data_IF_796413517757
#
_entry.id   IF_796413517757
#
_cell.length_a   1.000
_cell.length_b   1.000
_cell.length_c   1.000
_cell.angle_alpha   90.00
_cell.angle_beta   90.00
_cell.angle_gamma   90.00
#
_symmetry.space_group_name_H-M   'P 1'
#
loop_
_entity.id
_entity.type
_entity.pdbx_description
1 polymer ?
#
# COMPACT_ATOMS: atom_id res chain seq x y z
N UNK A 1 -47.59 -44.24 -6.00
CA UNK A 1 -45.81 -44.06 -5.70
C UNK A 1 -45.48 -42.91 -6.23
N UNK A 2 -45.82 -42.06 -5.04
CA UNK A 2 -44.03 -41.88 -4.47
C UNK A 2 -42.77 -41.06 -5.54
N UNK A 3 -42.18 -40.53 -4.30
CA UNK A 3 -42.44 -39.36 -3.18
C UNK A 3 -40.96 -38.72 -3.73
N UNK A 4 -41.80 -37.32 -3.00
CA UNK A 4 -40.21 -36.66 -1.65
C UNK A 4 -39.48 -36.42 -2.12
N UNK A 5 -37.88 -35.48 -1.68
CA UNK A 5 -37.98 -33.99 -1.15
C UNK A 5 -36.93 -33.56 -0.87
N UNK A 6 -36.81 -32.30 -0.75
CA UNK A 6 -36.25 -31.23 0.42
C UNK A 6 -35.45 -30.17 0.11
N UNK A 7 -35.99 -29.11 0.10
CA UNK A 7 -35.21 -27.90 0.70
C UNK A 7 -36.31 -27.31 1.41
N UNK A 8 -36.17 -26.87 2.89
CA UNK A 8 -36.86 -26.16 3.74
C UNK A 8 -36.97 -24.63 3.28
N UNK A 9 -38.56 -24.31 3.04
CA UNK A 9 -38.73 -23.07 3.13
C UNK A 9 -38.72 -22.60 4.68
N UNK A 10 -38.53 -21.76 4.66
CA UNK A 10 -38.98 -21.00 5.69
C UNK A 10 -40.18 -20.20 6.07
N UNK A 11 -41.27 -20.22 7.18
CA UNK A 11 -42.29 -19.86 6.98
C UNK A 11 -42.14 -18.23 7.56
N UNK A 12 -43.25 -17.84 6.63
CA UNK A 12 -43.56 -16.53 7.17
C UNK A 12 -44.86 -16.68 8.07
N UNK A 13 -44.78 -15.66 9.21
CA UNK A 13 -45.72 -15.59 10.18
C UNK A 13 -46.07 -14.21 10.96
N UNK A 14 -47.52 -13.67 11.65
CA UNK A 14 -47.46 -12.23 11.10
C UNK A 14 -47.41 -11.23 11.75
N UNK A 15 -47.46 -10.21 11.60
CA UNK A 15 -47.79 -8.90 12.07
C UNK A 15 -48.36 -8.68 13.72
N UNK A 16 -48.11 -8.59 14.76
CA UNK A 16 -48.71 -8.41 15.58
C UNK A 16 -47.50 -6.95 16.34
N UNK A 17 -48.59 -5.84 16.88
CA UNK A 17 -48.39 -4.83 17.13
C UNK A 17 -47.63 -4.89 18.57
N UNK A 18 -46.22 -4.30 19.07
CA UNK A 18 -45.38 -3.60 20.38
C UNK A 18 -44.97 -2.56 20.28
N UNK A 19 -45.57 -1.75 21.14
CA UNK A 19 -45.41 -0.22 21.04
C UNK A 19 -43.83 0.59 20.84
N UNK A 20 -44.01 1.66 20.82
CA UNK A 20 -42.94 2.69 20.82
C UNK A 20 -42.11 3.19 22.47
N UNK A 21 -40.84 2.18 22.46
CA UNK A 21 -40.21 3.37 23.46
C UNK A 21 -39.54 4.43 23.18
N UNK A 22 -39.27 5.29 23.86
CA UNK A 22 -38.74 6.54 23.86
C UNK A 22 -37.46 6.25 24.54
N UNK A 23 -36.36 6.27 24.11
CA UNK A 23 -35.43 7.06 24.82
C UNK A 23 -34.70 7.46 23.82
N UNK A 24 -34.39 8.85 24.82
CA UNK A 24 -33.61 9.95 24.05
C UNK A 24 -32.52 10.01 24.04
N UNK A 25 -31.46 10.35 22.62
CA UNK A 25 -30.71 10.36 22.78
C UNK A 25 -30.11 11.93 21.85
N UNK A 26 -29.11 12.81 22.72
CA UNK A 26 -28.63 13.74 22.54
C UNK A 26 -27.89 14.38 21.19
N UNK A 27 -28.13 14.94 20.19
CA UNK A 27 -27.53 15.12 19.15
C UNK A 27 -27.16 16.94 19.26
N UNK A 28 -25.43 17.05 19.63
CA UNK A 28 -24.80 17.81 19.31
C UNK A 28 -24.70 18.11 17.82
N UNK A 29 -25.00 18.89 17.45
CA UNK A 29 -24.52 19.68 15.66
C UNK A 29 -23.94 20.58 15.73
N UNK A 30 -22.58 20.85 15.70
CA UNK A 30 -21.89 21.69 15.45
C UNK A 30 -21.81 21.81 13.59
N UNK A 31 -22.96 22.89 13.08
CA UNK A 31 -23.06 23.44 11.98
C UNK A 31 -21.68 24.24 11.68
N UNK A 32 -21.57 24.37 10.38
CA UNK A 32 -20.57 25.23 9.87
C UNK A 32 -20.96 25.53 8.53
N UNK A 33 -20.68 26.59 8.17
CA UNK A 33 -21.57 27.12 6.87
C UNK A 33 -21.16 26.82 5.12
N UNK A 34 -22.16 26.31 4.48
CA UNK A 34 -22.29 26.09 3.09
C UNK A 34 -21.81 27.53 2.54
N UNK A 35 -20.42 27.76 1.68
CA UNK A 35 -20.66 28.67 0.38
C UNK A 35 -20.12 28.39 -0.47
N UNK A 36 -21.14 29.23 -1.33
CA UNK A 36 -21.76 28.97 -3.02
C UNK A 36 -20.18 29.11 -3.56
N UNK A 37 -20.92 28.65 -5.14
CA UNK A 37 -19.63 28.97 -6.15
C UNK A 37 -20.25 30.07 -6.98
N UNK A 38 -18.50 30.85 -6.90
CA UNK A 38 -18.87 31.67 -8.62
C UNK A 38 -17.49 31.94 -8.91
N UNK A 39 -17.44 31.71 -10.48
CA UNK A 39 -16.77 32.70 -11.38
C UNK A 39 -15.34 32.92 -11.20
N UNK A 40 -13.77 32.55 -11.38
CA UNK A 40 -13.38 33.29 -12.29
C UNK A 40 -12.38 32.54 -13.35
N UNK A 41 -12.72 32.44 -14.65
CA UNK A 41 -12.49 32.04 -16.10
C UNK A 41 -10.76 32.71 -15.82
N UNK A 42 -9.85 32.84 -15.80
CA UNK A 42 -8.37 33.02 -16.12
C UNK A 42 -7.91 31.53 -17.24
N UNK A 43 -7.98 30.89 -18.60
CA UNK A 43 -7.27 31.32 -19.27
C UNK A 43 -5.88 31.80 -19.71
N UNK A 44 -4.73 31.58 -19.74
CA UNK A 44 -3.40 32.42 -19.86
C UNK A 44 -2.38 31.23 -20.34
N UNK A 45 -2.78 30.71 -22.11
CA UNK A 45 -2.18 29.85 -23.04
C UNK A 45 -0.48 31.47 -23.04
N UNK A 46 0.58 30.63 -23.12
CA UNK A 46 1.97 31.31 -22.86
C UNK A 46 2.68 30.05 -23.78
N UNK A 47 3.04 30.56 -24.89
CA UNK A 47 4.12 29.74 -25.48
C UNK A 47 5.99 29.67 -24.89
N UNK A 48 6.43 28.46 -25.50
CA UNK A 48 7.65 28.08 -25.24
C UNK A 48 8.34 28.87 -26.19
N UNK A 49 9.32 29.77 -25.68
CA UNK A 49 10.51 30.47 -26.47
C UNK A 49 11.55 30.01 -25.32
N UNK A 50 12.61 29.44 -25.91
CA UNK A 50 14.07 28.96 -26.01
C UNK A 50 14.88 29.85 -25.85
N UNK A 51 15.47 30.39 -24.57
CA UNK A 51 16.78 31.25 -24.53
C UNK A 51 17.75 30.29 -24.13
N UNK A 52 18.99 30.38 -24.80
CA UNK A 52 20.51 29.85 -24.63
C UNK A 52 20.79 30.69 -23.50
N UNK A 53 21.68 30.22 -22.32
CA UNK A 53 23.48 30.95 -21.93
C UNK A 53 23.49 31.07 -20.71
N UNK A 54 23.98 30.28 -20.13
CA UNK A 54 25.38 30.11 -19.13
C UNK A 54 25.31 31.27 -17.81
N UNK A 55 25.06 30.66 -16.76
CA UNK A 55 26.06 30.97 -15.96
C UNK A 55 26.08 30.44 -14.81
N UNK A 56 27.28 30.09 -13.97
CA UNK A 56 27.07 28.76 -12.97
C UNK A 56 26.36 29.32 -11.77
N UNK A 57 25.85 28.21 -10.62
CA UNK A 57 25.35 28.29 -9.38
C UNK A 57 25.46 27.56 -8.21
N UNK A 58 27.08 26.82 -8.17
CA UNK A 58 27.25 25.72 -7.14
C UNK A 58 26.43 26.02 -5.89
N UNK A 59 26.33 27.64 -5.38
CA UNK A 59 26.12 27.59 -4.09
C UNK A 59 24.45 27.43 -3.66
N UNK A 60 23.69 27.45 -4.75
CA UNK A 60 22.73 27.32 -4.66
C UNK A 60 21.84 25.58 -4.39
N UNK A 61 22.93 24.75 -5.24
CA UNK A 61 22.81 23.31 -5.37
C UNK A 61 22.56 22.72 -4.07
N UNK A 62 23.83 23.35 -3.50
CA UNK A 62 24.64 22.27 -2.42
C UNK A 62 23.92 22.35 -1.21
N UNK A 63 22.99 23.60 -0.85
CA UNK A 63 22.31 24.07 0.23
C UNK A 63 20.89 23.19 0.22
N UNK A 64 20.67 22.90 -0.76
CA UNK A 64 19.42 22.25 -0.98
C UNK A 64 19.44 20.84 -0.79
N UNK A 65 20.93 20.13 -1.34
CA UNK A 65 20.52 18.71 -1.24
C UNK A 65 21.49 18.07 0.40
N UNK A 66 22.04 19.29 0.97
CA UNK A 66 22.31 19.16 2.55
C UNK A 66 21.05 19.02 3.25
N UNK A 67 20.23 20.26 2.70
CA UNK A 67 19.08 20.10 3.20
C UNK A 67 17.95 19.00 3.20
N UNK A 68 18.48 18.53 1.90
CA UNK A 68 17.30 17.34 1.57
C UNK A 68 17.39 16.02 2.63
N UNK A 69 19.25 15.68 3.01
CA UNK A 69 19.97 15.05 3.65
C UNK A 69 19.52 15.12 4.55
N UNK A 70 19.87 16.72 5.47
CA UNK A 70 19.84 16.61 6.98
C UNK A 70 18.36 16.07 7.49
N UNK A 71 17.39 16.88 6.50
CA UNK A 71 15.71 16.62 7.25
C UNK A 71 15.22 15.56 7.25
N UNK A 72 15.90 14.62 5.88
CA UNK A 72 15.42 13.38 6.50
C UNK A 72 16.07 12.81 7.41
N UNK A 73 17.56 12.69 7.59
CA UNK A 73 18.55 11.52 8.61
C UNK A 73 18.00 11.63 9.77
N UNK A 74 18.05 13.32 10.33
CA UNK A 74 17.20 13.74 11.57
C UNK A 74 16.18 12.49 12.10
N UNK A 75 15.05 13.09 11.42
CA UNK A 75 13.98 12.41 11.51
C UNK A 75 13.43 10.69 10.97
N UNK A 76 14.44 9.98 10.20
CA UNK A 76 14.36 9.07 10.82
C UNK A 76 15.16 8.37 11.56
N UNK A 77 16.38 8.73 12.34
CA UNK A 77 16.91 8.29 13.55
C UNK A 77 15.98 8.49 14.49
N UNK A 78 15.47 9.65 15.11
CA UNK A 78 14.41 10.19 15.55
C UNK A 78 13.00 8.58 15.47
N UNK A 79 12.69 8.39 14.46
CA UNK A 79 11.32 7.65 14.49
C UNK A 79 11.47 6.15 14.11
N UNK A 80 13.52 5.52 13.91
CA UNK A 80 13.79 4.12 14.01
C UNK A 80 14.27 3.83 14.99
N UNK A 81 15.13 4.48 16.02
CA UNK A 81 15.60 4.61 17.03
C UNK A 81 17.24 3.57 16.80
N UNK A 82 17.52 3.54 15.40
CA UNK A 82 18.43 3.81 15.17
C UNK A 82 19.69 4.56 14.02
N UNK A 83 21.05 4.31 14.02
CA UNK A 83 21.15 5.28 13.67
C UNK A 83 21.61 5.08 12.34
N UNK A 84 20.76 5.22 10.98
CA UNK A 84 20.87 4.99 9.85
C UNK A 84 20.96 6.50 8.73
N UNK A 85 21.79 7.05 8.38
CA UNK A 85 22.16 7.86 7.82
C UNK A 85 21.98 8.06 6.32
N UNK A 86 21.24 9.19 5.59
CA UNK A 86 20.93 9.16 4.17
C UNK A 86 21.85 10.52 4.14
N UNK A 87 22.68 9.60 2.93
CA UNK A 87 23.39 10.80 2.18
C UNK A 87 23.36 10.94 0.54
N UNK A 88 22.46 12.44 0.32
CA UNK A 88 21.63 12.31 -0.97
C UNK A 88 23.08 12.83 -1.96
N UNK A 89 23.51 13.59 -1.35
CA UNK A 89 25.45 14.00 -1.94
C UNK A 89 26.10 12.62 -3.31
N UNK A 90 26.26 11.41 -1.90
CA UNK A 90 26.87 10.67 -2.25
C UNK A 90 26.06 9.73 -3.61
N UNK A 91 24.93 10.13 -4.12
CA UNK A 91 23.91 9.61 -5.58
C UNK A 91 23.55 8.23 -5.04
N UNK A 92 22.77 7.55 -6.09
CA UNK A 92 22.12 6.06 -5.86
C UNK A 92 23.01 5.08 -5.07
N UNK A 93 21.97 5.02 -3.87
CA UNK A 93 22.90 3.34 -3.24
C UNK A 93 21.53 2.32 -3.27
N UNK A 94 22.40 1.40 -3.26
CA UNK A 94 21.60 -0.15 -3.56
C UNK A 94 22.23 -1.31 -3.22
N UNK A 95 21.36 -1.92 -2.99
CA UNK A 95 22.03 -3.24 -2.31
C UNK A 95 21.04 -4.71 -2.96
N UNK A 96 21.97 -5.84 -3.62
CA UNK A 96 20.96 -6.76 -4.32
C UNK A 96 20.55 -7.51 -3.05
N UNK A 97 19.56 -7.99 -2.24
CA UNK A 97 18.69 -8.61 -1.97
C UNK A 97 18.66 -10.28 -2.33
N UNK A 98 18.11 -10.43 -3.81
CA UNK A 98 18.24 -11.50 -4.63
C UNK A 98 18.78 -11.11 -6.08
N UNK A 99 19.02 -11.94 -6.87
CA UNK A 99 19.27 -11.67 -8.25
C UNK A 99 18.84 -11.17 -8.71
N UNK A 100 17.56 -11.77 -8.45
CA UNK A 100 16.14 -10.46 -9.61
C UNK A 100 15.59 -9.16 -8.86
N UNK A 101 16.54 -8.77 -7.32
CA UNK A 101 15.34 -7.89 -6.42
C UNK A 101 16.26 -7.25 -5.69
N UNK A 102 16.73 -6.38 -6.21
CA UNK A 102 17.27 -4.49 -5.72
C UNK A 102 16.28 -3.93 -4.72
N UNK A 103 16.88 -3.34 -3.55
CA UNK A 103 16.62 -2.46 -3.09
C UNK A 103 17.56 -0.51 -2.58
N UNK A 104 16.95 -0.13 -2.79
CA UNK A 104 18.01 0.84 -2.96
C UNK A 104 17.01 2.43 -2.55
N UNK A 105 18.12 3.83 -2.74
CA UNK A 105 17.53 4.92 -2.71
C UNK A 105 16.69 5.43 -3.80
N UNK A 106 16.49 6.93 -4.10
CA UNK A 106 15.79 7.40 -5.31
C UNK A 106 16.91 8.13 -6.29
N UNK A 107 16.48 7.41 -7.61
CA UNK A 107 17.10 8.09 -8.65
C UNK A 107 17.25 9.30 -8.66
N UNK A 108 18.69 10.29 -8.87
CA UNK A 108 18.72 11.90 -9.04
C UNK A 108 18.79 12.16 -10.57
N UNK A 109 19.26 11.72 -11.15
CA UNK A 109 19.27 11.88 -12.81
C UNK A 109 18.73 10.78 -13.49
N UNK A 110 18.64 11.14 -14.50
CA UNK A 110 19.07 9.97 -16.13
C UNK A 110 19.55 9.46 -16.41
N UNK A 111 20.90 9.72 -15.80
CA UNK A 111 22.25 8.49 -16.00
C UNK A 111 21.94 7.32 -15.09
N UNK A 112 21.29 7.90 -14.18
CA UNK A 112 20.81 6.97 -12.70
C UNK A 112 19.96 5.95 -13.50
N UNK A 113 19.16 5.93 -14.53
CA UNK A 113 18.67 5.01 -15.04
C UNK A 113 19.23 4.04 -16.37
N UNK A 114 20.26 4.88 -16.73
CA UNK A 114 21.53 4.15 -17.30
C UNK A 114 22.29 3.00 -16.69
N UNK A 115 22.63 3.28 -15.50
CA UNK A 115 23.39 3.05 -14.50
C UNK A 115 23.02 1.69 -14.43
N UNK A 116 21.43 1.57 -13.83
CA UNK A 116 20.59 0.48 -13.45
C UNK A 116 20.31 -0.42 -14.57
N UNK A 117 20.15 0.14 -15.91
CA UNK A 117 19.75 -0.65 -17.15
C UNK A 117 21.24 -1.49 -16.97
N UNK A 118 22.23 -0.83 -16.68
CA UNK A 118 23.69 -1.74 -17.30
C UNK A 118 24.29 -3.00 -16.59
N UNK A 119 23.11 -2.74 -15.59
CA UNK A 119 23.30 -4.17 -14.55
C UNK A 119 22.32 -5.28 -14.50
N UNK A 120 21.33 -4.63 -15.95
CA UNK A 120 19.91 -6.13 -15.92
C UNK A 120 19.06 -5.33 -15.12
N UNK A 121 18.47 -3.77 -14.93
CA UNK A 121 17.77 -4.08 -14.45
C UNK A 121 16.46 -3.40 -15.37
N UNK A 122 15.35 -3.91 -14.97
CA UNK A 122 14.12 -4.36 -16.15
C UNK A 122 12.93 -3.29 -15.71
N UNK A 123 12.40 -3.57 -14.86
CA UNK A 123 11.90 -3.02 -13.51
C UNK A 123 12.14 -2.09 -12.62
N UNK A 124 11.94 -0.45 -12.71
CA UNK A 124 12.55 0.40 -11.86
C UNK A 124 11.09 0.79 -11.16
N UNK A 125 11.23 0.44 -9.73
CA UNK A 125 9.49 0.61 -9.20
C UNK A 125 9.68 1.22 -7.84
N UNK A 126 8.95 2.74 -8.23
CA UNK A 126 8.87 4.16 -7.31
C UNK A 126 7.66 4.27 -6.26
N UNK A 127 8.35 4.27 -5.07
CA UNK A 127 7.26 4.29 -4.05
C UNK A 127 7.33 5.77 -3.12
N UNK A 128 7.99 6.85 -3.97
CA UNK A 128 8.26 8.34 -3.57
C UNK A 128 6.75 8.92 -3.97
N UNK A 129 6.15 9.73 -2.55
CA UNK A 129 5.19 10.47 -2.95
C UNK A 129 5.22 12.04 -2.80
N UNK A 130 4.30 13.16 -3.64
CA UNK A 130 4.98 14.46 -3.24
C UNK A 130 3.84 14.52 -2.58
N UNK A 131 4.12 15.49 -0.89
CA UNK A 131 5.45 15.33 -0.53
C UNK A 131 5.90 14.34 0.18
N UNK A 132 6.82 13.75 0.27
CA UNK A 132 8.01 12.55 0.83
C UNK A 132 8.02 12.75 2.08
N UNK A 133 7.10 13.51 2.83
CA UNK A 133 6.87 13.62 4.66
C UNK A 133 6.26 12.54 4.72
N UNK A 134 5.69 11.78 4.33
CA UNK A 134 4.59 10.71 5.04
C UNK A 134 5.53 9.29 4.86
N UNK A 135 6.80 9.07 4.56
CA UNK A 135 6.97 8.23 4.79
C UNK A 135 7.24 7.19 5.55
N UNK A 136 6.86 8.00 6.84
CA UNK A 136 7.02 7.32 8.31
C UNK A 136 5.72 6.64 8.81
N UNK A 137 4.59 6.67 8.54
CA UNK A 137 3.32 6.59 8.94
C UNK A 137 3.59 4.37 8.46
N UNK A 138 3.45 4.29 9.68
CA UNK A 138 3.24 3.00 9.24
C UNK A 138 1.74 1.80 9.10
N UNK A 139 0.49 2.80 9.57
CA UNK A 139 -0.34 2.91 8.82
C UNK A 139 -1.29 2.71 7.62
N UNK A 140 -0.33 4.04 7.08
CA UNK A 140 -0.59 4.12 5.73
C UNK A 140 0.23 3.11 4.63
N UNK A 141 1.42 2.41 5.41
CA UNK A 141 2.20 1.29 4.47
C UNK A 141 1.38 0.29 4.90
N UNK A 142 0.81 -0.39 5.91
CA UNK A 142 0.19 -1.11 6.18
C UNK A 142 -1.32 -1.28 4.97
N UNK A 143 -1.79 -0.52 4.41
CA UNK A 143 -3.21 0.08 3.71
C UNK A 143 -2.80 0.05 2.65
N UNK A 144 -1.73 0.20 1.93
CA UNK A 144 -1.18 0.36 0.52
C UNK A 144 -0.25 -0.76 0.32
N UNK A 145 0.19 -1.61 1.07
CA UNK A 145 0.99 -2.63 0.96
C UNK A 145 0.65 -3.55 -0.26
N UNK A 146 -1.28 -4.07 -0.02
CA UNK A 146 -1.73 -4.90 -0.98
C UNK A 146 -1.80 -4.54 -2.13
N UNK A 147 -2.53 -3.48 -2.50
CA UNK A 147 -1.97 -2.86 -3.68
C UNK A 147 -1.17 -2.91 -4.16
N UNK A 148 0.32 -2.25 -3.45
CA UNK A 148 1.78 -1.72 -4.64
C UNK A 148 2.05 -3.52 -4.76
N UNK A 149 2.48 -4.36 -4.12
CA UNK A 149 2.40 -5.70 -4.12
C UNK A 149 2.36 -6.69 -4.93
N UNK A 150 0.84 -5.93 -5.35
CA UNK A 150 0.23 -6.43 -6.73
C UNK A 150 0.56 -5.92 -8.01
N UNK A 151 1.08 -4.80 -7.68
CA UNK A 151 1.96 -3.59 -9.18
C UNK A 151 2.82 -4.40 -9.25
N UNK A 152 4.04 -4.47 -8.34
CA UNK A 152 4.78 -5.15 -8.62
C UNK A 152 4.59 -6.21 -8.93
N UNK A 153 4.37 -7.36 -8.60
CA UNK A 153 4.10 -9.01 -8.79
C UNK A 153 3.60 -9.08 -10.21
N UNK A 154 2.61 -7.88 -10.60
CA UNK A 154 2.41 -8.44 -12.61
C UNK A 154 3.58 -7.49 -12.91
N UNK A 155 4.28 -6.41 -12.70
CA UNK A 155 4.97 -6.04 -13.36
C UNK A 155 6.28 -6.89 -13.24
N UNK A 156 6.81 -7.67 -12.46
CA UNK A 156 8.19 -9.01 -12.20
C UNK A 156 7.82 -10.02 -13.02
N UNK A 157 6.53 -10.38 -13.24
CA UNK A 157 5.61 -11.32 -14.12
C UNK A 157 5.81 -11.09 -14.95
N UNK A 158 5.18 -9.72 -15.77
CA UNK A 158 5.54 -9.02 -17.06
C UNK A 158 6.94 -9.33 -18.13
N UNK A 159 7.78 -8.55 -17.19
CA UNK A 159 8.83 -7.62 -17.77
C UNK A 159 10.21 -9.12 -17.49
N UNK A 160 9.92 -9.59 -16.23
CA UNK A 160 10.76 -10.98 -15.62
C UNK A 160 12.01 -9.81 -15.42
N UNK A 161 13.42 -10.73 -15.33
CA UNK A 161 14.74 -9.85 -15.04
C UNK A 161 14.71 -9.22 -13.82
N UNK A 162 15.42 -8.17 -13.25
CA UNK A 162 15.74 -7.60 -12.08
C UNK A 162 14.89 -6.36 -11.30
N UNK A 163 14.29 -6.02 -10.69
CA UNK A 163 13.77 -5.20 -10.03
C UNK A 163 14.48 -4.16 -9.36
N UNK A 164 14.48 -3.01 -9.51
CA UNK A 164 14.82 -2.27 -8.54
C UNK A 164 13.75 -1.19 -7.92
N UNK A 165 13.85 -1.75 -6.07
CA UNK A 165 12.65 -1.26 -5.88
C UNK A 165 13.15 -0.07 -4.83
N UNK A 166 12.87 1.05 -4.89
CA UNK A 166 13.02 2.35 -4.36
C UNK A 166 12.23 2.80 -3.42
N UNK A 167 12.43 3.99 -2.38
CA UNK A 167 11.62 5.03 -2.01
C UNK A 167 12.60 6.40 -1.67
N UNK A 168 13.16 7.22 -0.68
CA UNK A 168 14.10 8.49 -1.07
C UNK A 168 15.18 7.73 -0.09
N UNK A 169 15.06 6.89 0.99
CA UNK A 169 16.90 6.45 1.02
C UNK A 169 16.72 4.93 1.16
N UNK A 170 15.35 4.01 0.61
CA UNK A 170 15.81 2.90 0.55
C UNK A 170 15.56 2.52 2.35
N UNK A 171 14.89 2.99 3.07
CA UNK A 171 14.97 2.42 4.63
C UNK A 171 14.10 2.22 5.18
N UNK A 172 12.78 2.29 4.41
CA UNK A 172 11.63 2.42 4.75
C UNK A 172 10.42 1.61 4.65
N UNK A 173 9.95 1.99 3.50
CA UNK A 173 8.84 1.90 2.20
C UNK A 173 9.33 0.43 1.30
N UNK A 174 10.24 1.21 0.64
CA UNK A 174 11.00 0.00 -0.49
C UNK A 174 11.54 -1.24 0.07
N UNK A 175 12.28 -1.41 1.01
CA UNK A 175 12.59 -2.78 2.18
C UNK A 175 11.22 -3.07 2.39
N UNK A 176 10.37 -2.44 3.11
CA UNK A 176 9.26 -3.41 3.30
C UNK A 176 8.07 -4.28 2.28
N UNK A 177 8.28 -3.00 1.38
CA UNK A 177 7.73 -3.90 -0.02
C UNK A 177 7.95 -5.06 -0.53
N UNK A 178 9.61 -5.05 -0.53
CA UNK A 178 10.68 -5.83 -1.02
C UNK A 178 10.46 -7.25 -0.24
N UNK A 179 10.67 -6.56 1.50
CA UNK A 179 9.91 -7.86 2.44
C UNK A 179 8.65 -8.51 1.86
N UNK A 180 7.67 -7.85 1.64
CA UNK A 180 6.20 -8.36 1.64
C UNK A 180 6.75 -9.25 0.39
N UNK A 181 6.75 -8.85 -0.69
CA UNK A 181 7.38 -9.97 -1.69
C UNK A 181 8.19 -10.83 -1.94
N UNK A 182 8.89 -10.66 -0.86
CA UNK A 182 9.56 -12.33 -0.74
C UNK A 182 8.46 -13.18 0.15
N UNK A 183 7.57 -12.93 1.13
CA UNK A 183 7.22 -13.41 2.00
C UNK A 183 5.84 -14.06 1.26
N UNK A 184 5.29 -13.30 0.61
CA UNK A 184 3.90 -13.07 -0.07
C UNK A 184 3.52 -14.13 -1.22
N UNK A 185 4.83 -13.78 -2.24
CA UNK A 185 5.14 -14.36 -3.35
C UNK A 185 6.07 -15.48 -3.34
N UNK A 186 7.45 -15.21 -3.01
CA UNK A 186 8.70 -16.05 -3.58
C UNK A 186 8.81 -17.13 -2.29
N UNK A 187 7.99 -17.20 -1.46
CA UNK A 187 7.54 -18.55 -0.52
C UNK A 187 8.75 -18.51 0.71
N UNK A 188 9.08 -17.52 0.89
CA UNK A 188 9.58 -17.30 1.97
C UNK A 188 9.36 -17.17 3.33
N UNK A 189 9.65 -17.70 4.71
CA UNK A 189 9.07 -16.93 6.10
C UNK A 189 9.26 -15.75 5.73
N UNK A 190 8.60 -14.61 6.91
CA UNK A 190 8.64 -13.28 7.15
C UNK A 190 10.16 -13.25 8.06
N UNK A 191 10.35 -13.98 8.63
CA UNK A 191 12.00 -14.06 10.15
C UNK A 191 13.03 -13.96 8.70
N UNK A 192 12.82 -15.12 8.23
CA UNK A 192 13.76 -15.39 6.92
C UNK A 192 14.19 -14.43 5.99
N UNK A 193 13.09 -14.11 5.29
CA UNK A 193 13.30 -12.81 4.55
C UNK A 193 14.37 -11.86 5.04
N UNK A 194 13.40 -11.46 6.20
CA UNK A 194 13.88 -10.08 7.18
C UNK A 194 15.22 -10.24 6.91
N UNK A 195 15.81 -11.72 8.01
CA UNK A 195 17.34 -11.99 8.17
C UNK A 195 17.65 -11.59 7.00
N UNK A 196 17.09 -11.99 5.86
CA UNK A 196 18.22 -12.00 4.43
C UNK A 196 18.54 -10.41 4.04
N UNK A 197 17.35 -10.06 3.86
CA UNK A 197 17.41 -8.07 3.78
C UNK A 197 18.38 -7.70 4.65
N UNK A 198 18.04 -7.86 6.02
CA UNK A 198 19.02 -7.02 6.87
C UNK A 198 20.28 -7.39 6.56
N UNK A 199 21.18 -8.76 6.37
CA UNK A 199 22.17 -9.41 5.89
C UNK A 199 22.97 -8.46 4.56
N UNK A 200 21.91 -7.39 3.67
CA UNK A 200 22.50 -7.18 2.64
C UNK A 200 22.02 -5.88 2.48
N UNK A 201 21.23 -5.23 3.78
CA UNK A 201 21.18 -3.73 3.79
C UNK A 201 20.29 -3.63 5.18
N UNK A 202 20.71 -2.22 5.78
CA UNK A 202 20.89 -1.92 7.15
C UNK A 202 19.58 -0.76 6.66
N UNK A 203 18.49 -1.63 7.33
CA UNK A 203 17.39 -0.73 7.36
C UNK A 203 16.14 -1.24 7.85
N UNK A 204 14.82 -0.66 8.04
CA UNK A 204 13.67 -0.74 8.70
C UNK A 204 12.64 -0.83 8.21
N UNK A 205 12.06 -2.37 7.64
CA UNK A 205 11.05 -2.42 6.56
C UNK A 205 9.46 -2.76 7.45
N UNK A 206 9.31 -2.44 8.59
CA UNK A 206 8.17 -1.90 9.45
C UNK A 206 7.24 -3.39 9.80
N UNK A 207 7.88 -4.44 10.41
CA UNK A 207 7.13 -5.54 10.33
C UNK A 207 6.28 -5.04 10.82
N UNK A 208 5.22 -4.66 11.54
CA UNK A 208 4.38 -4.94 11.69
C UNK A 208 3.11 -4.56 10.77
N UNK A 209 3.55 -3.53 10.23
CA UNK A 209 2.72 -2.95 8.89
C UNK A 209 2.47 -4.33 7.97
N UNK A 210 3.48 -5.31 7.85
CA UNK A 210 3.67 -6.30 6.55
C UNK A 210 2.65 -7.51 7.00
N UNK A 211 2.77 -8.00 8.98
CA UNK A 211 1.91 -8.56 9.27
C UNK A 211 0.51 -8.33 9.66
N UNK A 212 0.03 -7.02 9.74
CA UNK A 212 -1.10 -6.74 9.74
C UNK A 212 -1.55 -6.63 8.19
N UNK A 213 -1.23 -6.23 7.73
CA UNK A 213 -1.65 -6.40 6.37
C UNK A 213 -1.70 -7.68 5.54
N UNK A 214 -0.78 -8.41 5.73
CA UNK A 214 -1.09 -10.15 5.77
C UNK A 214 -2.11 -10.45 6.24
N UNK A 215 -3.01 -10.09 7.86
CA UNK A 215 -3.86 -10.18 8.19
C UNK A 215 -5.38 -9.66 7.89
N UNK A 216 -4.93 -8.97 6.99
CA UNK A 216 -6.21 -7.61 6.61
C UNK A 216 -6.83 -8.49 5.53
N UNK A 217 -5.85 -9.08 4.72
CA UNK A 217 -6.17 -9.63 3.26
C UNK A 217 -7.08 -10.99 3.70
N UNK A 218 -6.79 -11.63 5.16
CA UNK A 218 -8.03 -12.47 5.03
C UNK A 218 -9.78 -12.27 6.13
N UNK A 219 -9.69 -10.70 6.40
CA UNK A 219 -10.50 -10.04 6.93
C UNK A 219 -10.92 -9.36 5.83
N UNK A 220 -10.93 -8.46 4.48
CA UNK A 220 -11.30 -8.35 3.36
C UNK A 220 -12.40 -8.85 2.82
N UNK A 221 -13.34 -8.00 3.24
CA UNK A 221 -14.82 -8.81 2.16
C UNK A 221 -15.61 -7.78 1.23
N UNK A 222 -14.95 -7.87 0.48
CA UNK A 222 -15.72 -7.07 -1.19
C UNK A 222 -17.78 -7.04 -0.58
N UNK A 223 -17.70 -6.28 -0.77
CA UNK A 223 -19.31 -6.16 -1.35
C UNK A 223 -20.18 -4.72 -1.92
N UNK A 224 -21.07 -4.47 -2.55
CA UNK A 224 -21.65 -3.26 -3.52
C UNK A 224 -23.33 -3.64 -3.15
N UNK A 225 -23.62 -1.94 -3.16
CA UNK A 225 -24.83 -2.05 -3.21
C UNK A 225 -25.99 -2.32 -4.49
N UNK A 226 -26.83 -2.77 -4.17
CA UNK A 226 -27.83 -2.38 -5.11
C UNK A 226 -28.99 -1.84 -4.50
N UNK A 227 -29.43 -0.14 -5.41
CA UNK A 227 -30.18 0.27 -4.72
C UNK A 227 -31.01 0.81 -6.01
N UNK A 228 -32.28 0.48 -6.07
CA UNK A 228 -33.37 0.67 -6.96
C UNK A 228 -33.19 -0.08 -8.23
N UNK A 229 -32.41 -1.67 -7.89
CA UNK A 229 -32.13 -2.14 -8.80
C UNK A 229 -30.76 -2.02 -9.61
N UNK A 230 -30.29 -1.37 -9.56
CA UNK A 230 -29.18 -0.36 -9.79
C UNK A 230 -27.93 -0.72 -8.92
N UNK A 231 -26.43 -1.57 -9.27
CA UNK A 231 -25.14 -1.80 -8.69
C UNK A 231 -24.73 -0.75 -8.50
N UNK A 232 -24.30 0.03 -6.91
CA UNK A 232 -24.21 0.98 -6.77
C UNK A 232 -22.71 0.94 -5.67
N UNK A 233 -21.64 1.89 -5.95
CA UNK A 233 -20.87 1.93 -4.86
C UNK A 233 -20.68 3.00 -3.92
N UNK A 234 -20.34 2.94 -2.51
CA UNK A 234 -20.45 4.26 -1.77
C UNK A 234 -19.12 4.94 -1.62
N UNK A 235 -19.00 5.98 -2.60
CA UNK A 235 -17.50 6.59 -2.71
C UNK A 235 -17.66 7.07 -1.10
N UNK A 236 -18.63 7.06 0.47
CA UNK A 236 -17.97 7.69 1.34
C UNK A 236 -17.16 6.61 2.31
N UNK A 237 -17.28 5.42 2.21
CA UNK A 237 -16.72 4.41 2.39
C UNK A 237 -15.34 3.28 1.92
N UNK A 238 -14.69 3.10 2.15
CA UNK A 238 -13.67 1.91 1.49
C UNK A 238 -13.97 1.18 0.28
N UNK A 239 -13.43 1.66 -0.54
CA UNK A 239 -13.45 1.12 -2.07
C UNK A 239 -12.57 0.46 -2.58
N UNK A 240 -12.77 -0.61 -3.12
CA UNK A 240 -11.71 -1.71 -3.92
C UNK A 240 -11.17 -0.51 -4.73
N UNK A 241 -9.82 -0.99 -5.56
CA UNK A 241 -9.16 -0.81 -6.59
C UNK A 241 -10.39 -0.81 -7.94
N UNK A 242 -10.74 -0.07 -8.67
CA UNK A 242 -11.80 -1.02 -10.05
C UNK A 242 -11.20 -2.06 -10.23
N UNK A 243 -11.85 -3.15 -10.48
CA UNK A 243 -11.16 -4.66 -10.93
C UNK A 243 -10.53 -4.70 -12.75
N UNK A 244 -10.46 -5.38 -12.90
CA UNK A 244 -10.16 -5.91 -14.40
C UNK A 244 -11.50 -5.68 -15.60
N UNK A 245 -12.67 -6.10 -15.19
CA UNK A 245 -13.95 -5.68 -15.97
C UNK A 245 -14.46 -4.48 -15.36
N UNK A 246 -13.63 -3.87 -15.18
CA UNK A 246 -13.81 -2.26 -14.67
C UNK A 246 -15.09 -1.81 -13.43
N UNK A 247 -15.21 -2.72 -12.16
CA UNK A 247 -15.83 -2.87 -11.78
C UNK A 247 -15.41 -2.52 -10.07
N UNK A 248 -15.93 -1.43 -9.91
CA UNK A 248 -15.68 -1.03 -8.06
C UNK A 248 -16.45 -1.69 -7.12
N UNK A 249 -15.81 -2.32 -6.01
CA UNK A 249 -16.66 -2.60 -5.03
C UNK A 249 -16.26 -1.90 -3.73
N UNK A 250 -17.17 -1.67 -2.36
CA UNK A 250 -16.94 -1.21 -1.43
C UNK A 250 -15.92 -2.54 -0.85
N UNK A 251 -15.57 -2.10 0.77
CA UNK A 251 -14.96 -3.15 1.29
C UNK A 251 -15.41 -3.32 2.53
N UNK A 252 -15.00 -4.12 3.39
CA UNK A 252 -14.42 -3.86 5.04
C UNK A 252 -13.85 -4.83 5.46
N UNK A 253 -13.29 -4.19 6.23
CA UNK A 253 -12.12 -5.17 7.05
C UNK A 253 -12.80 -5.36 8.36
N UNK A 254 -12.88 -6.69 8.53
CA UNK A 254 -14.03 -7.00 9.69
C UNK A 254 -12.66 -7.90 11.07
N UNK A 255 -12.45 -6.59 11.89
CA UNK A 255 -11.98 -7.11 13.39
C UNK A 255 -12.78 -7.95 13.52
N UNK A 256 -11.81 -8.92 14.24
CA UNK A 256 -12.29 -10.37 14.92
C UNK A 256 -12.44 -9.75 16.74
N UNK A 257 -14.23 -9.40 16.52
CA UNK A 257 -15.10 -8.72 18.01
C UNK A 257 -15.06 -10.18 18.83
N UNK A 258 -14.94 -11.39 18.42
CA UNK A 258 -14.69 -12.38 19.58
C UNK A 258 -13.24 -13.01 19.57
N UNK A 259 -12.82 -12.67 20.54
CA UNK A 259 -11.20 -13.38 20.79
C UNK A 259 -11.36 -14.92 19.90
N UNK A 260 -12.11 -15.82 20.18
CA UNK A 260 -12.14 -17.09 20.14
C UNK A 260 -12.68 -17.54 18.86
N UNK A 261 -12.69 -16.53 18.16
CA UNK A 261 -13.27 -16.90 16.44
C UNK A 261 -12.28 -17.54 15.79
N UNK A 262 -12.43 -18.70 14.88
CA UNK A 262 -10.99 -18.71 13.92
C UNK A 262 -10.29 -17.64 13.15
N UNK A 263 -11.28 -16.43 12.97
CA UNK A 263 -10.27 -15.38 12.31
C UNK A 263 -9.07 -14.83 13.76
N UNK A 264 -10.12 -14.72 14.65
CA UNK A 264 -9.41 -13.92 15.73
C UNK A 264 -7.62 -14.72 16.03
N UNK A 265 -8.36 -16.20 15.72
CA UNK A 265 -6.80 -17.10 16.57
C UNK A 265 -5.73 -16.98 14.86
N UNK A 266 -6.35 -17.05 13.46
CA UNK A 266 -5.69 -16.46 12.11
C UNK A 266 -5.07 -15.20 12.19
N UNK A 267 -5.50 -14.11 12.87
CA UNK A 267 -5.05 -12.64 12.99
C UNK A 267 -3.88 -12.89 13.96
N UNK A 268 -3.98 -13.90 15.35
CA UNK A 268 -3.01 -13.60 16.20
C UNK A 268 -2.29 -14.66 15.78
N UNK A 269 -2.07 -15.35 14.77
CA UNK A 269 -1.03 -16.13 14.47
C UNK A 269 -0.36 -14.93 13.29
N UNK A 270 -0.93 -14.51 12.40
CA UNK A 270 -0.62 -13.92 11.38
C UNK A 270 0.32 -12.43 11.81
N UNK A 271 -0.02 -12.37 13.26
CA UNK A 271 0.64 -10.81 14.10
C UNK A 271 1.24 -11.44 14.81
N UNK A 272 1.79 -12.37 14.98
CA UNK A 272 2.92 -12.75 16.20
C UNK A 272 4.22 -12.89 15.56
N UNK A 273 5.15 -13.38 16.61
CA UNK A 273 7.05 -12.87 16.62
C UNK A 273 6.88 -13.56 14.99
N UNK A 274 6.97 -15.02 14.98
CA UNK A 274 7.38 -15.83 13.59
C UNK A 274 5.92 -16.13 12.31
N UNK A 275 5.42 -15.67 11.83
CA UNK A 275 4.23 -15.79 11.16
C UNK A 275 4.78 -16.76 10.10
N UNK A 276 4.05 -17.98 9.76
CA UNK A 276 4.29 -19.06 8.67
C UNK A 276 3.03 -18.54 7.67
N UNK A 277 2.62 -18.99 6.63
CA UNK A 277 1.29 -18.49 6.09
C UNK A 277 1.27 -19.85 5.49
N UNK A 278 0.38 -20.80 5.79
CA UNK A 278 -0.25 -22.14 5.33
C UNK A 278 -0.36 -22.17 3.34
N UNK A 279 -0.36 -23.01 2.69
CA UNK A 279 -0.38 -23.23 1.26
C UNK A 279 -1.96 -22.82 1.12
N UNK A 280 -2.99 -22.42 1.92
CA UNK A 280 -4.50 -22.01 1.56
C UNK A 280 -4.12 -20.54 1.18
N UNK A 281 -3.61 -19.87 2.86
CA UNK A 281 -3.34 -18.31 3.21
C UNK A 281 -2.47 -17.80 1.65
N UNK A 282 -1.00 -18.63 1.23
CA UNK A 282 -0.39 -17.78 0.12
C UNK A 282 -1.62 -18.21 -1.51
N UNK A 283 -2.19 -19.50 -1.35
CA UNK A 283 -3.49 -19.37 -2.67
C UNK A 283 -4.17 -17.93 -2.73
N UNK A 284 -4.85 -17.91 -1.64
CA UNK A 284 -5.57 -16.54 -1.20
C UNK A 284 -4.51 -15.42 -1.44
N UNK A 285 -3.93 -15.32 -1.12
CA UNK A 285 -3.14 -14.23 -1.20
C UNK A 285 -2.60 -13.89 -2.65
N UNK A 286 -1.94 -14.79 -3.61
CA UNK A 286 -1.67 -15.01 -4.90
C UNK A 286 -3.24 -14.71 -5.65
N UNK A 287 -4.42 -14.95 -5.34
CA UNK A 287 -5.59 -14.42 -6.24
C UNK A 287 -5.90 -12.98 -6.18
N UNK A 288 -5.92 -12.59 -4.46
CA UNK A 288 -6.07 -11.30 -4.22
C UNK A 288 -4.88 -10.19 -5.31
N UNK A 289 -3.81 -11.00 -5.56
CA UNK A 289 -2.64 -10.19 -6.00
C UNK A 289 -3.04 -9.94 -7.29
N UNK A 290 -3.66 -10.86 -8.19
CA UNK A 290 -3.93 -10.95 -9.91
C UNK A 290 -5.42 -10.14 -9.82
N UNK A 291 -5.86 -10.28 -8.99
CA UNK A 291 -7.31 -9.36 -9.25
C UNK A 291 -7.41 -8.00 -8.76
N UNK A 292 -6.57 -7.50 -8.30
CA UNK A 292 -6.51 -6.00 -8.20
C UNK A 292 -6.31 -5.83 -9.58
N UNK A 293 -6.37 -4.52 -9.82
CA UNK A 293 -6.38 -4.22 -11.62
C UNK A 293 -4.91 -3.26 -11.48
N UNK A 294 -4.49 -3.13 -12.71
CA UNK A 294 -3.75 -1.72 -13.08
C UNK A 294 -4.05 -0.65 -13.85
N UNK A 295 -4.78 -0.08 -13.02
CA UNK A 295 -4.84 1.45 -13.00
C UNK A 295 -3.83 2.23 -13.03
N UNK A 296 -3.38 2.90 -14.12
CA UNK A 296 -2.33 3.72 -14.52
C UNK A 296 -2.57 4.88 -13.86
#
# INVERSE_FOLDING_TARGET
>A
MNCLQNFPRLYALPSEFFKPHEIKSSSFVHMLPVMNANDLDIRQSLAVKAVSGSKSSSEMSEVAEEKKSDVYSDTMTEAMGASLTYRHELGINYNFIRPDLIVGSCLQSPADVDKLRNIGVKTIFCLQQDPDLEDFDGFDLRMRLPAVVSKLYKAMNRNGGIAYIHCTAGMGRAPAVALAYMYWVQGYRLNEAHRLLLSKRSCCPKLDAIKSATADIEGHYEYKYIVDGEWTCNRNELVTPTNKDGHTNNYVVVSADDPDSDRAQVRKRLTGEDPDLTTNERIKIRQFLEEVSDHE
#
